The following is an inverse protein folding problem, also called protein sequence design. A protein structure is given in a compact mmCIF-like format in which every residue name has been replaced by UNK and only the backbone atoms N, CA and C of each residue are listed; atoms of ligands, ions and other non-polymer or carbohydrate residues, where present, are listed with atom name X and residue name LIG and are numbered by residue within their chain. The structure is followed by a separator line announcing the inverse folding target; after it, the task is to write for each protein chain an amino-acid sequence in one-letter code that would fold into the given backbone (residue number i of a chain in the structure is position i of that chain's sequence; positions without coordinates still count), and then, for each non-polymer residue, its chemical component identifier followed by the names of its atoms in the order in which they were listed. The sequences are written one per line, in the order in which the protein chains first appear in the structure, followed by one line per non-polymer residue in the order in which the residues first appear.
data_IF_516355319164
#
_entry.id   IF_516355319164
#
_cell.length_a   1.000
_cell.length_b   1.000
_cell.length_c   1.000
_cell.angle_alpha   90.00
_cell.angle_beta   90.00
_cell.angle_gamma   90.00
#
_symmetry.space_group_name_H-M   'P 1'
#
loop_
_entity.id
_entity.type
_entity.pdbx_description
1 polymer ?
#
# COMPACT_ATOMS: atom_id res chain seq x y z
N UNK A 1 -10.63 -10.33 12.98
CA UNK A 1 -10.02 -9.19 12.58
C UNK A 1 -9.12 -8.78 12.57
N UNK A 2 -8.42 -8.49 11.03
CA UNK A 2 -6.71 -7.99 11.07
C UNK A 2 -7.28 -6.08 10.97
N UNK A 3 -6.53 -5.83 11.52
CA UNK A 3 -5.96 -4.16 11.56
C UNK A 3 -5.09 -3.71 10.72
N UNK A 4 -5.99 -3.15 9.30
CA UNK A 4 -4.94 -2.51 8.53
C UNK A 4 -5.45 -0.56 8.57
N UNK A 5 -4.20 -0.23 8.68
CA UNK A 5 -3.78 1.20 8.76
C UNK A 5 -3.16 1.85 6.93
N UNK A 6 -3.70 2.25 6.39
CA UNK A 6 -3.32 3.10 5.02
C UNK A 6 -2.83 4.53 5.43
N UNK A 7 -1.82 4.66 5.49
CA UNK A 7 -0.97 6.05 5.63
C UNK A 7 -1.24 6.95 4.79
N UNK A 8 -1.72 7.72 4.45
CA UNK A 8 -2.23 9.28 3.43
C UNK A 8 -1.27 9.95 3.78
N UNK A 9 -0.46 10.22 2.72
CA UNK A 9 0.37 11.39 2.85
C UNK A 9 0.54 12.70 1.64
N UNK A 10 0.60 13.77 2.29
CA UNK A 10 0.81 15.31 1.24
C UNK A 10 0.62 15.29 0.08
N UNK A 11 0.53 15.70 -0.79
CA UNK A 11 0.82 15.78 -2.63
C UNK A 11 1.20 14.44 -2.99
N UNK A 12 0.37 13.32 -2.79
CA UNK A 12 0.26 11.99 -2.96
C UNK A 12 -0.51 12.02 -4.22
N UNK A 13 -0.85 10.31 -5.09
CA UNK A 13 -2.10 10.37 -5.81
C UNK A 13 -3.41 9.81 -5.06
N UNK A 14 -4.45 10.24 -4.69
CA UNK A 14 -5.40 9.82 -3.65
C UNK A 14 -5.74 8.34 -3.69
N UNK A 15 -5.93 7.60 -5.30
CA UNK A 15 -6.32 6.49 -5.68
C UNK A 15 -5.21 5.10 -5.03
N UNK A 16 -4.00 5.38 -4.22
CA UNK A 16 -3.19 4.60 -3.93
C UNK A 16 -3.50 4.58 -2.47
N UNK A 17 -4.21 5.40 -2.16
CA UNK A 17 -4.86 5.17 -0.95
C UNK A 17 -6.03 4.65 -0.48
N UNK A 18 -6.94 5.44 -1.43
CA UNK A 18 -8.56 4.84 -1.85
C UNK A 18 -8.76 3.46 -2.00
N UNK A 19 -8.05 3.15 -2.83
CA UNK A 19 -8.50 1.72 -3.24
C UNK A 19 -7.89 0.59 -2.36
N UNK A 20 -6.69 0.65 -1.52
CA UNK A 20 -6.42 -0.26 -0.03
C UNK A 20 -7.81 0.02 0.66
N UNK A 21 -8.24 0.95 0.91
CA UNK A 21 -9.42 1.30 1.85
C UNK A 21 -10.56 0.60 1.44
N UNK A 22 -10.92 1.04 0.16
CA UNK A 22 -12.18 0.42 -0.24
C UNK A 22 -12.17 -1.13 -0.14
N UNK A 23 -10.48 -1.61 -1.04
CA UNK A 23 -10.66 -3.57 -1.02
C UNK A 23 -10.90 -3.93 0.18
N UNK A 24 -9.98 -3.78 1.26
CA UNK A 24 -10.23 -4.16 2.90
C UNK A 24 -11.17 -3.70 3.03
N UNK A 25 -12.05 -2.75 3.36
CA UNK A 25 -13.33 -2.60 3.86
C UNK A 25 -14.37 -3.52 3.36
N UNK A 26 -14.55 -3.84 1.92
CA UNK A 26 -15.37 -4.39 1.55
C UNK A 26 -14.99 -6.16 1.27
N UNK A 27 -13.90 -6.49 1.68
CA UNK A 27 -13.38 -8.04 1.71
C UNK A 27 -14.10 -8.60 2.98
N UNK A 28 -15.45 -9.54 2.52
CA UNK A 28 -16.50 -10.54 3.02
C UNK A 28 -17.61 -9.64 3.54
N UNK A 29 -17.70 -8.31 2.75
CA UNK A 29 -19.07 -7.73 2.82
C UNK A 29 -19.63 -7.56 2.02
N UNK A 30 -19.19 -6.36 0.69
CA UNK A 30 -19.64 -6.21 -0.50
C UNK A 30 -20.37 -7.21 -1.41
N UNK A 31 -19.61 -8.52 -1.53
CA UNK A 31 -20.38 -9.77 -1.85
C UNK A 31 -21.98 -9.90 -1.70
N UNK A 32 -21.32 -10.04 0.06
CA UNK A 32 -22.68 -10.67 0.63
C UNK A 32 -23.89 -9.45 0.75
N UNK A 33 -23.33 -8.35 0.88
CA UNK A 33 -24.20 -7.44 1.12
C UNK A 33 -25.22 -7.09 -0.71
N UNK A 34 -24.73 -7.90 -1.45
CA UNK A 34 -25.47 -7.85 -3.12
C UNK A 34 -26.06 -8.75 -3.13
N UNK A 35 -26.09 -9.94 -2.33
CA UNK A 35 -26.80 -11.32 -2.25
C UNK A 35 -27.18 -11.63 -1.06
N UNK A 36 -27.77 -10.30 -0.39
CA UNK A 36 -28.46 -10.50 1.12
C UNK A 36 -28.05 -12.14 1.71
N UNK A 37 -26.93 -11.77 2.00
CA UNK A 37 -25.93 -12.62 2.88
C UNK A 37 -25.67 -11.42 4.07
N UNK A 38 -25.78 -12.70 5.13
CA UNK A 38 -24.92 -11.74 6.37
C UNK A 38 -23.14 -11.48 6.12
N UNK A 39 -22.89 -9.92 6.24
CA UNK A 39 -21.60 -9.68 6.30
C UNK A 39 -20.94 -10.38 7.13
N UNK A 40 -19.48 -10.31 6.62
CA UNK A 40 -18.56 -11.57 7.28
C UNK A 40 -16.99 -10.42 7.10
N UNK A 41 -16.77 -9.30 7.90
CA UNK A 41 -15.73 -8.24 7.28
C UNK A 41 -14.54 -8.62 7.90
N UNK A 42 -13.21 -9.04 6.75
CA UNK A 42 -12.41 -9.99 7.65
C UNK A 42 -11.39 -8.22 8.40
N UNK A 43 -11.36 -7.53 7.72
CA UNK A 43 -10.48 -6.33 8.15
C UNK A 43 -11.00 -5.22 8.59
N UNK A 44 -10.31 -4.88 9.69
CA UNK A 44 -11.10 -3.25 10.24
C UNK A 44 -10.27 -2.29 9.68
N UNK A 45 -10.80 -1.44 8.80
CA UNK A 45 -9.23 -0.37 8.03
C UNK A 45 -9.55 1.21 8.85
N UNK A 46 -8.66 1.75 9.06
CA UNK A 46 -8.23 2.97 8.91
C UNK A 46 -7.16 4.31 8.52
N UNK A 47 -7.36 5.18 8.07
CA UNK A 47 -6.98 5.97 7.44
C UNK A 47 -5.51 6.73 8.60
N UNK A 48 -4.10 7.14 8.59
CA UNK A 48 -3.40 7.83 8.93
C UNK A 48 -2.88 8.91 8.78
N UNK A 49 -2.62 10.06 8.83
CA UNK A 49 -1.50 11.11 8.88
C UNK A 49 -0.87 11.24 9.43
N UNK A 50 0.26 11.93 9.27
CA UNK A 50 1.45 12.04 10.35
C UNK A 50 1.09 13.22 11.42
N UNK A 51 0.14 13.55 11.47
CA UNK A 51 -0.77 14.92 12.40
C UNK A 51 -1.74 14.34 12.77
N UNK A 52 -2.34 13.58 12.14
CA UNK A 52 -4.43 13.72 11.98
C UNK A 52 -4.74 14.57 11.34
N UNK A 53 -4.12 15.29 10.34
CA UNK A 53 -4.97 16.60 9.80
C UNK A 53 -4.95 15.93 8.45
N UNK A 54 -5.96 16.70 7.71
CA UNK A 54 -6.22 16.63 6.62
C UNK A 54 -5.19 16.73 5.85
N UNK A 55 -5.22 15.49 4.79
CA UNK A 55 -3.71 15.80 4.00
C UNK A 55 -4.44 16.04 2.20
N UNK A 56 -3.70 16.66 1.02
CA UNK A 56 -4.21 17.11 0.37
C UNK A 56 -3.35 16.07 -0.93
N UNK A 57 -3.88 15.90 -2.29
CA UNK A 57 -3.78 14.83 -3.02
C UNK A 57 -3.05 16.21 -3.94
N UNK A 58 -1.86 15.34 -5.27
CA UNK A 58 -1.42 16.42 -6.00
C UNK A 58 -2.06 17.51 -7.01
N UNK A 59 -3.57 17.04 -7.11
CA UNK A 59 -4.50 17.62 -7.90
C UNK A 59 -5.91 17.97 -6.80
N UNK A 60 -5.31 18.58 -5.28
CA UNK A 60 -6.30 19.20 -4.53
C UNK A 60 -7.30 18.49 -4.15
N UNK A 61 -7.44 17.21 -4.22
CA UNK A 61 -8.67 16.17 -3.25
C UNK A 61 -8.13 16.14 -1.69
N UNK A 62 -8.85 16.66 -0.91
CA UNK A 62 -8.93 16.36 0.38
C UNK A 62 -9.32 15.21 1.19
N UNK A 63 -8.21 15.04 1.49
CA UNK A 63 -8.40 13.72 2.81
C UNK A 63 -7.93 13.92 3.98
N UNK A 64 -9.22 13.75 4.55
CA UNK A 64 -9.63 13.55 6.39
C UNK A 64 -8.88 12.21 6.75
N UNK A 65 -8.24 12.09 7.29
CA UNK A 65 -7.52 10.52 8.18
C UNK A 65 -8.73 10.45 9.58
N UNK A 66 -8.60 9.06 10.00
CA UNK A 66 -9.35 8.69 11.29
C UNK A 66 -8.49 9.87 12.41
N UNK A 67 -6.89 9.03 11.78
CA UNK A 67 -5.81 9.25 12.94
C UNK A 67 -4.89 9.95 13.23
N UNK A 68 -3.88 10.86 13.77
CA UNK A 68 -2.47 10.72 13.51
C UNK A 68 -1.55 9.36 13.82
N UNK A 69 -0.50 9.50 12.87
CA UNK A 69 -0.04 8.27 13.05
C UNK A 69 0.73 7.61 14.26
N UNK A 70 0.95 8.96 15.68
CA UNK A 70 1.26 8.24 16.81
C UNK A 70 0.46 7.84 17.41
N UNK A 71 -0.72 7.98 17.52
CA UNK A 71 -1.83 7.30 18.09
C UNK A 71 -2.20 5.75 17.79
N UNK A 72 -1.00 5.14 16.55
CA UNK A 72 -1.08 4.18 16.21
C UNK A 72 0.06 3.11 16.67
N UNK A 73 -0.01 2.66 18.13
CA UNK A 73 0.79 1.65 18.73
C UNK A 73 1.09 0.19 17.59
N UNK A 74 0.18 -0.16 16.78
CA UNK A 74 -0.01 -1.18 16.35
C UNK A 74 -0.98 -1.79 15.22
N UNK A 75 -0.67 -2.25 14.55
CA UNK A 75 -1.77 -3.09 13.26
C UNK A 75 -0.79 -4.00 12.96
N UNK A 76 -1.79 -4.99 11.86
CA UNK A 76 -1.46 -6.18 11.32
C UNK A 76 -0.60 -5.67 9.75
N UNK A 77 -1.16 -4.82 9.28
CA UNK A 77 -0.64 -4.44 7.86
C UNK A 77 -0.69 -2.58 7.67
N UNK A 78 0.70 -2.23 7.75
CA UNK A 78 0.67 -0.64 7.64
C UNK A 78 1.12 -0.57 6.16
N UNK A 79 -0.11 0.12 5.36
CA UNK A 79 0.36 0.64 3.48
C UNK A 79 0.76 2.38 3.64
N UNK A 80 1.60 2.11 3.03
CA UNK A 80 2.25 3.69 2.73
C UNK A 80 1.92 4.05 1.18
N UNK A 81 1.10 5.06 1.17
CA UNK A 81 0.42 5.65 -0.38
C UNK A 81 1.97 6.37 -0.71
N UNK A 82 1.50 6.36 -2.11
CA UNK A 82 2.58 7.68 -2.42
C UNK A 82 1.99 8.93 -2.71
N UNK A 83 3.35 9.61 -2.21
CA UNK A 83 3.60 10.85 -1.68
C UNK A 83 4.14 11.95 -3.11
N UNK A 84 4.50 12.81 -3.05
CA UNK A 84 5.18 13.71 -3.60
C UNK A 84 6.57 13.11 -4.78
N UNK A 85 6.77 13.30 -5.84
CA UNK A 85 7.98 13.08 -6.63
C UNK A 85 9.02 12.81 -6.15
N UNK A 86 9.43 14.59 -5.33
CA UNK A 86 10.01 14.64 -4.82
C UNK A 86 10.65 14.30 -3.81
N UNK A 87 11.68 13.08 -3.48
CA UNK A 87 12.08 12.22 -2.42
C UNK A 87 12.64 13.23 -1.47
N UNK A 88 13.60 13.77 -1.73
CA UNK A 88 14.41 14.60 -0.63
C UNK A 88 13.19 15.13 0.23
N UNK A 89 12.43 16.33 -0.40
CA UNK A 89 12.02 16.53 0.25
C UNK A 89 10.58 15.95 0.83
N UNK A 90 10.03 14.82 0.15
CA UNK A 90 9.55 13.83 0.76
C UNK A 90 9.67 13.34 2.13
N UNK A 91 10.92 13.04 2.33
CA UNK A 91 11.50 12.39 3.70
C UNK A 91 11.83 13.54 4.31
N UNK A 92 12.28 14.55 4.46
CA UNK A 92 12.01 15.55 5.31
C UNK A 92 10.58 15.62 6.38
N UNK A 93 10.05 15.68 4.73
CA UNK A 93 8.57 16.32 5.71
C UNK A 93 7.58 14.89 6.23
N UNK A 94 8.14 13.77 5.73
CA UNK A 94 7.40 12.69 6.05
C UNK A 94 8.62 11.48 7.29
N UNK A 95 9.24 12.40 7.70
CA UNK A 95 10.77 11.75 8.32
C UNK A 95 10.40 10.81 9.47
N UNK A 96 9.27 11.19 10.09
CA UNK A 96 8.78 10.08 11.47
C UNK A 96 7.75 8.87 10.95
N UNK A 97 7.55 8.82 9.86
CA UNK A 97 7.27 7.72 9.17
C UNK A 97 8.08 6.61 9.21
N UNK A 98 9.27 6.94 8.67
CA UNK A 98 10.83 5.88 9.02
C UNK A 98 10.52 5.33 10.18
N UNK A 99 11.19 5.81 11.29
CA UNK A 99 10.63 5.01 12.24
C UNK A 99 9.46 4.35 12.79
N UNK A 100 8.61 4.58 12.69
CA UNK A 100 7.08 3.92 12.62
C UNK A 100 6.88 2.80 11.95
N UNK A 101 7.28 2.13 10.13
CA UNK A 101 7.61 1.36 9.43
C UNK A 101 8.46 0.68 10.61
N UNK A 102 9.43 0.91 10.60
CA UNK A 102 10.48 0.41 11.59
C UNK A 102 9.59 -1.09 12.50
N UNK A 103 9.41 -0.09 13.63
CA UNK A 103 8.19 -0.49 14.64
C UNK A 103 7.36 -1.56 14.04
N UNK A 104 6.30 -1.30 13.35
CA UNK A 104 5.17 -1.73 12.40
C UNK A 104 5.99 -2.96 12.31
N UNK A 105 7.15 -3.27 11.68
CA UNK A 105 7.59 -4.50 11.08
C UNK A 105 8.64 -5.28 12.38
N UNK A 106 8.93 -4.83 13.22
CA UNK A 106 9.11 -5.57 14.28
C UNK A 106 7.71 -5.79 15.11
N UNK A 107 7.30 -4.94 15.20
CA UNK A 107 6.09 -5.57 15.74
C UNK A 107 5.22 -6.85 14.93
N UNK A 108 5.61 -7.17 14.06
CA UNK A 108 4.88 -8.37 13.28
C UNK A 108 4.11 -7.77 11.72
N UNK A 109 3.86 -6.75 11.70
CA UNK A 109 2.95 -6.18 10.47
C UNK A 109 4.07 -6.58 9.68
N UNK A 110 2.79 -6.73 8.26
CA UNK A 110 3.00 -6.94 6.82
C UNK A 110 2.94 -5.57 6.55
N UNK A 111 3.98 -4.92 6.05
CA UNK A 111 4.47 -3.73 5.55
C UNK A 111 4.65 -3.24 3.90
N UNK A 112 3.98 -2.22 3.37
CA UNK A 112 3.16 -2.81 2.33
C UNK A 112 3.63 -0.99 1.87
N UNK A 113 4.41 -1.00 0.65
CA UNK A 113 4.74 0.30 0.03
C UNK A 113 4.17 0.44 -1.34
N UNK A 114 2.95 1.17 -1.63
CA UNK A 114 2.24 1.32 -3.15
C UNK A 114 3.38 2.51 -3.62
N UNK A 115 3.83 1.83 -5.20
CA UNK A 115 4.36 3.01 -6.06
C UNK A 115 5.96 3.92 -5.41
N UNK A 116 5.26 4.88 -5.32
CA UNK A 116 6.56 5.37 -4.37
C UNK A 116 6.69 5.43 -2.79
N UNK A 117 5.64 4.92 -2.66
CA UNK A 117 5.41 4.16 -1.14
C UNK A 117 6.90 3.36 -0.51
N UNK A 118 6.99 3.00 -1.94
CA UNK A 118 8.66 1.75 -1.70
C UNK A 118 9.53 2.00 -1.24
N UNK A 119 9.80 3.67 -2.07
CA UNK A 119 11.23 4.56 -1.54
C UNK A 119 10.87 4.89 0.04
N UNK A 120 9.78 5.08 0.71
CA UNK A 120 9.89 4.83 1.79
C UNK A 120 9.97 3.65 2.80
N UNK A 121 10.02 2.71 2.11
CA UNK A 121 10.55 1.23 2.96
C UNK A 121 12.14 1.10 2.51
N UNK A 122 12.77 1.47 1.50
CA UNK A 122 13.67 1.40 1.08
C UNK A 122 14.54 2.24 2.04
N UNK A 123 13.74 3.51 2.30
CA UNK A 123 14.62 4.76 3.39
C UNK A 123 14.69 4.30 4.66
N UNK A 124 13.38 3.74 5.11
CA UNK A 124 13.56 3.18 6.75
C UNK A 124 14.44 1.52 6.51
N UNK A 125 15.27 1.13 5.70
CA UNK A 125 16.16 -0.05 5.93
C UNK A 125 15.57 -1.51 5.21
N UNK A 126 14.16 -1.28 5.36
CA UNK A 126 13.80 -2.80 5.64
C UNK A 126 13.28 -3.37 3.94
N UNK A 127 13.92 -2.69 3.14
CA UNK A 127 14.12 -3.07 1.99
C UNK A 127 15.53 -3.28 1.40
N UNK A 128 16.79 -3.43 1.95
CA UNK A 128 17.83 -3.84 2.59
C UNK A 128 18.17 -5.40 2.20
N UNK A 129 18.63 -5.58 1.06
CA UNK A 129 19.01 -7.03 0.79
C UNK A 129 17.80 -8.23 0.07
N UNK A 130 16.74 -6.92 0.35
CA UNK A 130 15.66 -8.08 -0.08
C UNK A 130 14.73 -7.01 -1.70
N UNK A 131 14.09 -8.38 -2.14
CA UNK A 131 12.97 -7.95 -3.39
C UNK A 131 11.98 -7.18 -3.35
N UNK A 132 12.36 -6.08 -3.98
CA UNK A 132 11.39 -5.33 -4.13
C UNK A 132 10.54 -4.99 -5.35
N UNK A 133 9.32 -3.76 -6.07
CA UNK A 133 9.44 -2.99 -6.90
C UNK A 133 8.93 -1.76 -6.25
N UNK A 134 9.18 -1.43 -7.90
CA UNK A 134 8.21 -0.21 -7.74
C UNK A 134 7.67 0.37 -9.29
N UNK A 135 7.06 1.52 -9.57
CA UNK A 135 6.77 2.18 -10.97
C UNK A 135 7.84 1.86 -11.76
N UNK A 136 7.60 1.19 -13.21
CA UNK A 136 8.47 0.99 -14.06
C UNK A 136 9.33 2.19 -14.07
N UNK A 137 8.52 3.32 -14.86
CA UNK A 137 9.36 4.53 -14.64
C UNK A 137 9.88 5.20 -14.07
N UNK A 138 10.35 4.39 -12.45
CA UNK A 138 10.85 4.87 -11.19
C UNK A 138 12.21 3.88 -11.50
N UNK A 139 12.24 2.60 -11.87
CA UNK A 139 13.29 1.95 -11.08
C UNK A 139 14.34 2.03 -11.04
N UNK A 140 14.93 2.79 -12.38
CA UNK A 140 16.42 3.14 -12.60
C UNK A 140 16.91 3.98 -11.22
N UNK A 141 15.85 4.97 -11.19
CA UNK A 141 16.20 6.29 -10.73
C UNK A 141 16.40 5.56 -8.66
N UNK A 142 15.64 4.55 -8.55
CA UNK A 142 15.54 3.89 -7.61
C UNK A 142 16.55 2.73 -7.28
N UNK A 143 16.78 1.94 -8.46
CA UNK A 143 17.69 1.40 -8.33
C UNK A 143 19.51 1.97 -8.30
N UNK A 144 19.44 3.02 -8.49
CA UNK A 144 20.67 4.04 -8.30
C UNK A 144 20.92 4.80 -7.05
N UNK A 145 19.54 4.92 -6.52
CA UNK A 145 19.81 5.38 -4.98
C UNK A 145 19.46 4.05 -3.74
N UNK A 146 19.00 3.55 -4.37
CA UNK A 146 19.20 2.42 -3.35
C UNK A 146 19.84 1.18 -3.90
N UNK A 147 21.05 0.63 -3.83
CA UNK A 147 21.87 -0.11 -4.34
C UNK A 147 21.82 -1.60 -3.98
N UNK A 148 21.33 -1.75 -2.51
CA UNK A 148 21.26 -2.89 -1.70
C UNK A 148 19.30 -3.51 -2.20
N UNK A 149 18.68 -2.92 -3.07
CA UNK A 149 17.48 -3.88 -3.05
C UNK A 149 17.71 -4.26 -4.46
N UNK A 150 17.28 -5.76 -4.39
CA UNK A 150 16.83 -6.51 -5.74
C UNK A 150 15.67 -5.54 -6.31
N UNK A 151 15.57 -4.87 -7.44
CA UNK A 151 14.50 -4.36 -7.66
C UNK A 151 13.87 -5.14 -9.01
N UNK A 152 12.93 -5.77 -9.21
CA UNK A 152 12.33 -6.19 -10.16
C UNK A 152 10.57 -5.48 -10.84
N UNK A 153 11.21 -4.19 -11.38
CA UNK A 153 9.93 -3.70 -12.17
C UNK A 153 9.51 -4.12 -12.94
N UNK A 154 9.83 -5.46 -13.27
CA UNK A 154 8.72 -6.22 -14.45
C UNK A 154 7.27 -6.98 -13.47
N UNK A 155 7.41 -6.95 -12.43
CA UNK A 155 6.47 -7.68 -11.31
C UNK A 155 5.30 -5.99 -10.74
N UNK A 156 4.09 -6.78 -11.40
CA UNK A 156 3.49 -5.64 -10.22
C UNK A 156 3.40 -5.94 -8.06
N UNK A 157 3.61 -6.88 -8.21
CA UNK A 157 3.79 -7.24 -6.59
C UNK A 157 4.95 -7.76 -5.87
N UNK A 158 5.57 -7.20 -5.31
CA UNK A 158 6.93 -8.06 -4.29
C UNK A 158 6.30 -8.28 -2.92
N UNK A 159 6.88 -9.64 -2.45
CA UNK A 159 6.87 -9.79 -1.36
C UNK A 159 8.26 -10.38 -0.59
N UNK A 160 8.79 -10.14 -0.36
CA UNK A 160 9.94 -10.78 0.81
C UNK A 160 10.16 -10.36 2.71
N UNK A 161 10.31 -11.24 3.48
CA UNK A 161 10.34 -11.20 4.56
C UNK A 161 8.83 -10.30 5.61
N UNK A 162 7.87 -10.65 5.01
CA UNK A 162 6.48 -9.48 5.47
C UNK A 162 6.65 -8.07 5.04
N UNK A 163 7.65 -7.71 3.98
CA UNK A 163 7.87 -6.32 3.19
C UNK A 163 7.43 -6.53 2.13
N UNK A 164 5.84 -5.51 1.49
CA UNK A 164 5.68 -5.80 0.07
C UNK A 164 5.96 -4.62 -0.30
N UNK A 165 5.96 -4.45 -1.50
CA UNK A 165 5.85 -3.30 -2.82
C UNK A 165 5.20 -3.87 -3.97
N UNK A 166 4.60 -2.50 -4.34
CA UNK A 166 3.55 -2.42 -5.92
C UNK A 166 4.19 -1.57 -7.01
N UNK A 167 3.55 -1.87 -8.06
CA UNK A 167 4.31 -1.21 -8.99
C UNK A 167 3.65 0.30 -9.16
N UNK A 168 3.12 0.49 -10.41
CA UNK A 168 2.48 2.05 -10.77
C UNK A 168 1.01 2.15 -9.92
N UNK A 169 0.54 3.30 -9.93
CA UNK A 169 -0.95 3.92 -9.31
C UNK A 169 -1.81 2.62 -8.66
N UNK A 170 -2.34 2.09 -9.71
CA UNK A 170 -3.29 1.34 -9.84
C UNK A 170 -2.94 -0.31 -9.42
N UNK A 171 -1.77 -0.63 -8.97
CA UNK A 171 -1.49 -1.55 -8.79
C UNK A 171 -1.26 -1.36 -7.31
N UNK A 172 -1.82 -1.00 -6.72
CA UNK A 172 -2.44 -0.74 -5.11
C UNK A 172 -3.74 -1.34 -5.07
N UNK A 173 -4.24 -1.86 -6.25
CA UNK A 173 -5.27 -3.12 -6.58
C UNK A 173 -4.76 -3.95 -6.27
N UNK A 174 -4.14 -4.64 -6.87
CA UNK A 174 -2.95 -5.73 -7.13
C UNK A 174 -2.52 -6.19 -5.76
N UNK A 175 -1.65 -5.73 -4.94
CA UNK A 175 -1.66 -5.69 -3.90
C UNK A 175 -2.14 -6.28 -2.80
N UNK A 176 -3.57 -5.49 -2.61
CA UNK A 176 -4.57 -5.18 -2.09
C UNK A 176 -5.18 -6.54 -2.18
N UNK A 177 -5.73 -7.19 -3.24
CA UNK A 177 -6.25 -8.36 -3.21
C UNK A 177 -5.39 -9.68 -3.39
N UNK A 178 -4.18 -9.39 -3.43
CA UNK A 178 -2.95 -10.42 -2.84
C UNK A 178 -3.02 -11.00 -1.47
N UNK A 179 -2.72 -9.39 -0.73
CA UNK A 179 -3.15 -9.76 0.59
C UNK A 179 -4.67 -10.41 1.00
N UNK A 180 -5.78 -9.63 0.40
CA UNK A 180 -6.89 -10.69 0.98
C UNK A 180 -6.86 -11.97 0.17
N UNK A 181 -6.48 -12.54 -0.81
CA UNK A 181 -6.21 -13.85 -1.01
C UNK A 181 -5.19 -14.31 0.14
N UNK A 182 -4.22 -13.76 0.51
CA UNK A 182 -3.13 -14.57 0.93
C UNK A 182 -3.80 -14.87 2.62
N UNK A 183 -4.73 -14.24 3.00
CA UNK A 183 -5.41 -13.51 4.81
C UNK A 183 -6.41 -14.20 4.56
N UNK A 184 -6.93 -13.90 3.62
CA UNK A 184 -8.55 -14.85 3.77
C UNK A 184 -8.96 -16.16 3.03
N UNK A 185 -8.40 -16.58 1.84
CA UNK A 185 -8.45 -17.26 0.70
C UNK A 185 -9.15 -17.00 -0.37
N UNK A 186 -8.53 -17.95 -1.67
CA UNK A 186 -9.00 -17.47 -2.97
C UNK A 186 -10.59 -16.58 -2.89
N UNK A 187 -11.30 -17.06 -2.07
CA UNK A 187 -13.02 -17.54 -2.47
C UNK A 187 -12.89 -15.63 -2.09
N UNK A 188 -12.43 -15.46 -1.10
CA UNK A 188 -12.80 -14.00 -0.23
C UNK A 188 -12.41 -13.04 -1.43
N UNK A 189 -11.26 -13.00 -2.15
CA UNK A 189 -10.38 -12.38 -2.86
C UNK A 189 -10.98 -12.55 -4.27
N UNK A 190 -11.60 -13.75 -4.57
CA UNK A 190 -12.60 -13.31 -5.93
C UNK A 190 -14.17 -12.65 -5.99
N UNK A 191 -14.94 -13.05 -4.61
CA UNK A 191 -16.26 -12.23 -4.61
C UNK A 191 -15.51 -10.96 -4.25
N UNK A 192 -14.58 -10.20 -3.49
CA UNK A 192 -14.07 -8.85 -3.71
C UNK A 192 -14.24 -8.25 -4.77
N UNK A 193 -13.04 -8.87 -5.83
CA UNK A 193 -13.04 -8.29 -7.24
C UNK A 193 -13.96 -8.72 -7.98
N UNK A 194 -14.82 -9.33 -7.56
CA UNK A 194 -16.24 -9.37 -8.86
C UNK A 194 -17.50 -8.55 -8.56
N UNK A 195 -17.56 -8.47 -7.08
CA UNK A 195 -18.48 -7.14 -6.15
C UNK A 195 -17.76 -5.67 -7.23
N UNK A 196 -16.78 -5.84 -6.96
CA UNK A 196 -15.85 -4.45 -7.50
C UNK A 196 -15.71 -3.96 -8.47
N UNK A 197 -16.07 -5.25 -9.53
CA UNK A 197 -15.94 -5.18 -11.12
C UNK A 197 -14.15 -5.04 -11.29
N UNK A 198 -13.10 -5.36 -10.44
CA UNK A 198 -12.07 -5.46 -10.83
C UNK A 198 -11.19 -6.86 -11.24
N UNK A 199 -10.00 -6.49 -11.89
CA UNK A 199 -9.54 -7.50 -12.48
C UNK A 199 -8.73 -8.01 -11.47
N UNK A 200 -8.32 -9.93 -11.48
CA UNK A 200 -8.17 -10.44 -10.39
C UNK A 200 -6.50 -10.24 -10.76
N UNK A 201 -5.81 -9.99 -9.38
CA UNK A 201 -4.10 -9.51 -9.18
C UNK A 201 -3.58 -10.06 -11.06
N UNK A 202 -2.44 -8.68 -11.40
CA UNK A 202 -1.71 -8.89 -12.88
C UNK A 202 -0.12 -9.24 -12.06
N UNK A 203 0.05 -10.20 -12.77
CA UNK A 203 1.91 -10.68 -12.28
C UNK A 203 2.91 -9.77 -12.91
N UNK A 204 2.86 -9.00 -14.05
CA UNK A 204 3.43 -8.25 -14.30
C UNK A 204 3.10 -7.56 -15.15
N UNK A 205 4.23 -5.89 -14.92
CA UNK A 205 3.94 -4.50 -15.60
C UNK A 205 4.74 -4.32 -16.30
N UNK A 206 5.17 -5.08 -17.55
CA UNK A 206 6.33 -4.83 -18.49
C UNK A 206 5.46 -4.71 -19.86
N UNK A 207 4.04 -5.08 -20.04
CA UNK A 207 3.29 -4.71 -21.11
C UNK A 207 3.00 -2.83 -20.65
N UNK A 208 3.26 -2.43 -20.00
CA UNK A 208 2.88 -0.66 -19.54
C UNK A 208 4.48 0.06 -20.00
N UNK A 209 5.74 -1.07 -19.62
CA UNK A 209 7.20 0.10 -20.00
C UNK A 209 7.03 0.19 -21.92
N UNK A 210 7.23 1.43 -21.92
CA UNK A 210 7.60 1.98 -23.23
C UNK A 210 9.27 1.90 -23.32
N UNK A 211 9.73 1.43 -24.67
CA UNK A 211 10.81 0.79 -24.96
C UNK A 211 11.52 1.91 -25.86
#
# INVERSE_FOLDING_TARGET
MLDVTVVVLEDGFSSTAIMPVEIFHFAGKLWNDLHDHPAEPAFRVQTASLSGGAVHSVYGLGMTPHVALSDIERTDIAIVSTSRLDLDLAFVENSALLPWLRQQHEAGALVVGVCMGAAYLAESGLLAGRMATTHWALADKFAARYPRVNWRPELFVTEDSRVLCSGGVFASIDVSLYLVEKLCGHEVAVKCAKSMLLPMPRIHQTGYAMQ
#
